data_IF_865681720382
#
_entry.id   IF_865681720382
#
_cell.length_a   1.000
_cell.length_b   1.000
_cell.length_c   1.000
_cell.angle_alpha   90.00
_cell.angle_beta   90.00
_cell.angle_gamma   90.00
#
_symmetry.space_group_name_H-M   'P 1'
#
loop_
_entity.id
_entity.type
_entity.pdbx_description
1 polymer ?
#
# COMPACT_ATOMS: atom_id res chain seq x y z
N UNK A 1 -8.30 -22.95 21.96
CA UNK A 1 -8.21 -22.65 20.35
C UNK A 1 -7.06 -22.39 20.06
N UNK A 2 -5.95 -22.90 19.27
CA UNK A 2 -4.51 -22.43 19.48
C UNK A 2 -3.77 -21.32 18.80
N UNK A 3 -3.41 -20.36 19.10
CA UNK A 3 -3.33 -19.23 19.40
C UNK A 3 -2.16 -18.66 17.84
N UNK A 4 -2.25 -18.61 16.49
CA UNK A 4 -1.73 -18.46 15.19
C UNK A 4 -0.88 -17.55 15.42
N UNK A 5 0.79 -17.62 15.95
CA UNK A 5 1.67 -16.91 15.55
C UNK A 5 1.51 -15.60 14.29
N UNK A 6 1.22 -14.61 14.89
CA UNK A 6 1.54 -13.63 13.76
C UNK A 6 3.09 -13.38 13.20
N UNK A 7 3.24 -14.65 11.99
CA UNK A 7 4.07 -14.42 11.11
C UNK A 7 4.49 -12.95 11.01
N UNK A 8 5.91 -12.23 11.17
CA UNK A 8 6.32 -10.52 10.83
C UNK A 8 6.77 -10.59 9.13
N UNK A 9 5.41 -10.41 8.59
CA UNK A 9 5.62 -9.95 7.32
C UNK A 9 6.53 -8.83 7.23
N UNK A 10 7.71 -8.76 6.30
CA UNK A 10 8.58 -7.99 6.39
C UNK A 10 7.78 -6.40 6.37
N UNK A 11 7.97 -5.81 7.15
CA UNK A 11 7.63 -3.94 7.21
C UNK A 11 8.65 -3.36 6.23
N UNK A 12 8.58 -2.95 5.13
CA UNK A 12 9.81 -2.09 4.60
C UNK A 12 9.02 -0.81 4.84
N UNK A 13 9.67 -0.08 4.90
CA UNK A 13 9.22 1.52 5.28
C UNK A 13 9.93 2.30 3.72
N UNK A 14 10.79 1.77 2.63
CA UNK A 14 11.27 2.39 1.68
C UNK A 14 11.35 1.35 0.46
N UNK A 15 11.32 1.82 -0.55
CA UNK A 15 10.97 1.30 -2.10
C UNK A 15 12.77 0.66 -2.27
N UNK A 16 13.30 1.18 -1.25
CA UNK A 16 14.67 0.55 -1.82
C UNK A 16 15.02 -0.19 -0.88
N UNK A 17 14.84 -0.62 0.51
CA UNK A 17 14.72 -1.82 1.27
C UNK A 17 13.86 -3.24 0.74
N UNK A 18 13.15 -3.07 -0.68
CA UNK A 18 12.55 -4.24 -1.93
C UNK A 18 13.68 -5.18 -1.46
N UNK A 19 13.78 -6.36 -1.74
CA UNK A 19 14.75 -7.50 -2.50
C UNK A 19 14.58 -7.55 -3.57
N UNK A 20 15.42 -6.72 -4.69
CA UNK A 20 15.63 -6.82 -6.24
C UNK A 20 15.55 -5.27 -6.41
N UNK A 21 15.05 -4.68 -5.68
CA UNK A 21 15.21 -2.77 -6.42
C UNK A 21 16.93 -2.37 -5.68
N UNK A 22 17.10 -2.02 -6.85
CA UNK A 22 18.84 -1.06 -6.79
C UNK A 22 18.45 0.02 -7.31
N UNK A 23 19.51 0.93 -6.45
CA UNK A 23 19.30 2.15 -6.65
C UNK A 23 18.54 3.03 -7.82
N UNK A 24 19.37 2.65 -8.85
CA UNK A 24 18.97 3.23 -10.25
C UNK A 24 17.12 2.55 -10.66
N UNK A 25 16.51 0.88 -9.95
CA UNK A 25 15.32 0.90 -9.83
C UNK A 25 14.61 2.11 -9.22
N UNK A 26 15.18 2.07 -8.25
CA UNK A 26 13.96 2.81 -6.89
C UNK A 26 13.99 4.74 -7.49
N UNK A 27 14.84 4.77 -8.29
CA UNK A 27 14.89 6.23 -9.14
C UNK A 27 14.09 5.90 -9.95
N UNK A 28 13.74 5.35 -10.62
CA UNK A 28 13.16 5.25 -12.05
C UNK A 28 11.47 5.20 -11.20
N UNK A 29 11.34 4.18 -10.49
CA UNK A 29 10.02 4.03 -9.41
C UNK A 29 9.53 5.55 -8.87
N UNK A 30 10.44 6.00 -8.73
CA UNK A 30 10.06 7.38 -7.74
C UNK A 30 9.71 8.19 -9.27
N UNK A 31 10.48 8.50 -10.17
CA UNK A 31 10.24 9.31 -11.21
C UNK A 31 8.55 9.40 -11.60
N UNK A 32 8.41 8.08 -11.91
CA UNK A 32 7.34 7.38 -12.28
C UNK A 32 6.08 7.48 -11.64
N UNK A 33 6.57 8.11 -10.07
CA UNK A 33 5.51 8.56 -9.18
C UNK A 33 5.08 7.20 -7.76
N UNK A 34 6.14 6.26 -8.10
CA UNK A 34 5.78 5.49 -7.06
C UNK A 34 6.73 5.64 -5.78
N UNK A 35 6.29 6.36 -5.09
CA UNK A 35 7.35 7.17 -3.89
C UNK A 35 6.70 5.46 -2.70
N UNK A 36 6.02 5.63 -2.78
CA UNK A 36 5.79 4.41 -1.45
C UNK A 36 5.13 2.98 -2.02
N UNK A 37 5.62 2.08 -0.55
CA UNK A 37 4.85 0.68 -0.78
C UNK A 37 3.68 0.51 -1.13
N UNK A 38 2.27 1.14 -0.95
CA UNK A 38 1.44 1.22 -1.22
C UNK A 38 0.57 1.89 -2.50
N UNK A 39 1.85 2.58 -3.00
CA UNK A 39 1.36 2.79 -4.41
C UNK A 39 1.80 1.97 -5.46
N UNK A 40 3.41 1.06 -4.90
CA UNK A 40 3.82 -0.48 -5.83
C UNK A 40 2.80 -1.49 -5.27
N UNK A 41 2.55 -1.53 -4.13
CA UNK A 41 1.33 -2.65 -4.25
C UNK A 41 -0.27 -2.86 -5.02
N UNK A 42 -0.14 -1.63 -5.22
CA UNK A 42 -1.74 -1.21 -6.51
C UNK A 42 -1.44 -1.00 -7.80
N UNK A 43 0.35 -0.39 -8.43
CA UNK A 43 0.61 -1.14 -9.32
C UNK A 43 0.26 -2.09 -10.20
N UNK A 44 0.47 -2.13 -11.58
CA UNK A 44 -0.21 -2.67 -12.88
C UNK A 44 1.29 -3.16 -13.17
N UNK A 45 1.24 -4.22 -13.66
CA UNK A 45 2.68 -5.17 -14.21
C UNK A 45 3.08 -4.05 -15.45
N UNK A 46 1.91 -4.21 -16.39
CA UNK A 46 2.33 -2.58 -17.19
C UNK A 46 2.66 -1.89 -16.92
N UNK A 47 2.16 -1.15 -15.81
CA UNK A 47 3.24 0.13 -15.28
C UNK A 47 4.32 0.24 -15.17
N UNK A 48 4.81 -1.20 -14.65
CA UNK A 48 6.12 -1.26 -14.54
C UNK A 48 6.86 -2.03 -15.39
N UNK A 49 6.57 -2.26 -16.40
CA UNK A 49 6.93 -2.74 -17.84
C UNK A 49 7.27 -1.27 -18.57
N UNK A 50 6.63 -0.14 -18.41
CA UNK A 50 6.52 1.04 -18.99
C UNK A 50 8.33 1.56 -18.23
N UNK A 51 8.26 1.28 -17.10
CA UNK A 51 9.60 1.64 -16.18
C UNK A 51 10.66 1.36 -16.49
N UNK A 52 10.92 0.27 -17.61
CA UNK A 52 11.78 -0.68 -17.88
C UNK A 52 12.23 -1.64 -16.92
N UNK A 53 11.33 -2.11 -16.45
CA UNK A 53 11.24 -3.17 -14.93
C UNK A 53 10.66 -4.60 -15.65
N UNK A 54 11.63 -5.33 -16.00
CA UNK A 54 11.02 -7.18 -16.73
C UNK A 54 10.04 -7.51 -15.75
N UNK A 55 8.99 -7.66 -16.89
CA UNK A 55 7.75 -8.42 -16.27
C UNK A 55 7.59 -9.43 -14.94
N UNK A 56 8.53 -10.71 -14.98
CA UNK A 56 8.83 -11.05 -13.90
C UNK A 56 9.28 -10.43 -12.34
N UNK A 57 10.10 -9.38 -12.86
CA UNK A 57 10.49 -8.78 -11.72
C UNK A 57 9.32 -7.81 -11.35
N UNK A 58 8.70 -6.94 -12.05
CA UNK A 58 7.36 -6.37 -11.52
C UNK A 58 6.69 -7.61 -11.07
N UNK A 59 5.90 -8.70 -11.37
CA UNK A 59 4.97 -9.11 -10.46
C UNK A 59 5.86 -10.01 -8.93
N UNK A 60 7.05 -9.87 -9.19
CA UNK A 60 7.74 -10.31 -7.95
C UNK A 60 7.23 -8.65 -7.04
N UNK A 61 7.82 -8.37 -7.65
CA UNK A 61 7.83 -6.86 -6.24
C UNK A 61 6.11 -6.17 -6.17
N UNK A 62 5.82 -6.54 -6.98
CA UNK A 62 4.20 -5.95 -6.34
C UNK A 62 3.64 -7.00 -5.66
N UNK A 63 4.39 -8.46 -5.87
CA UNK A 63 3.30 -9.51 -4.43
C UNK A 63 4.39 -8.94 -3.07
N UNK A 64 5.56 -8.80 -3.18
CA UNK A 64 6.76 -8.45 -2.25
C UNK A 64 5.97 -7.25 -1.53
N UNK A 65 5.54 -6.13 -2.11
CA UNK A 65 4.80 -5.25 -2.05
C UNK A 65 3.62 -5.31 -1.30
N UNK A 66 2.85 -5.99 -1.57
CA UNK A 66 1.73 -7.17 -1.25
C UNK A 66 1.77 -7.08 0.32
N UNK A 67 2.56 -8.32 0.18
CA UNK A 67 2.74 -8.83 1.57
C UNK A 67 3.31 -8.45 2.89
N UNK A 68 3.51 -7.14 2.32
CA UNK A 68 4.42 -5.95 3.48
C UNK A 68 3.53 -5.21 3.56
N UNK A 69 2.40 -4.75 3.09
CA UNK A 69 1.45 -4.32 3.59
C UNK A 69 0.10 -5.20 4.21
N UNK A 70 -0.30 -5.34 5.38
CA UNK A 70 -0.90 -6.17 5.93
C UNK A 70 -2.60 -6.01 5.16
N UNK A 71 -2.85 -6.88 4.09
CA UNK A 71 -4.25 -6.82 4.18
C UNK A 71 -5.25 -7.63 4.13
N UNK A 72 -5.81 -7.70 5.63
CA UNK A 72 -6.64 -8.50 6.36
C UNK A 72 -7.91 -8.43 5.68
N UNK A 73 -8.51 -9.86 5.34
CA UNK A 73 -9.87 -10.06 5.54
C UNK A 73 -10.65 -9.57 6.77
N UNK A 74 -11.77 -8.85 6.80
CA UNK A 74 -12.11 -7.98 8.18
C UNK A 74 -13.70 -7.94 7.37
N UNK A 75 -14.49 -8.34 9.11
CA UNK A 75 -16.23 -8.59 8.33
C UNK A 75 -17.01 -7.18 8.56
N UNK A 76 -18.01 -7.50 8.34
CA UNK A 76 -18.69 -6.36 7.70
C UNK A 76 -18.24 -5.02 9.15
N UNK A 77 -19.03 -5.73 10.31
CA UNK A 77 -18.61 -5.04 12.19
C UNK A 77 -17.65 -4.29 12.08
N UNK A 78 -16.36 -5.54 11.71
CA UNK A 78 -15.35 -4.92 12.13
C UNK A 78 -14.91 -3.38 11.13
N UNK A 79 -15.18 -3.84 10.01
CA UNK A 79 -14.77 -2.37 8.96
C UNK A 79 -15.92 -1.21 9.13
N UNK A 80 -16.96 -1.33 9.75
CA UNK A 80 -17.72 -0.36 10.29
C UNK A 80 -17.43 0.32 11.67
N UNK A 81 -16.73 -0.94 11.98
CA UNK A 81 -15.97 -0.49 13.45
C UNK A 81 -14.86 0.47 13.46
N UNK A 82 -13.83 0.50 12.64
CA UNK A 82 -12.61 1.05 11.95
C UNK A 82 -13.48 2.57 11.26
N UNK A 83 -14.43 2.20 10.05
CA UNK A 83 -14.59 3.59 9.68
C UNK A 83 -14.90 4.64 10.68
N UNK A 84 -16.00 4.22 11.23
CA UNK A 84 -16.15 5.20 12.91
C UNK A 84 -15.04 6.03 13.41
N UNK A 85 -13.89 5.27 13.72
CA UNK A 85 -12.56 6.21 13.86
C UNK A 85 -11.61 6.62 12.90
N UNK A 86 -12.25 6.89 11.53
CA UNK A 86 -11.56 7.73 10.60
C UNK A 86 -11.85 9.11 10.89
N UNK A 87 -10.78 9.33 11.39
CA UNK A 87 -10.64 10.99 11.70
C UNK A 87 -11.18 12.43 10.63
N UNK A 88 -11.63 12.77 10.68
CA UNK A 88 -12.69 14.18 9.93
C UNK A 88 -12.32 15.19 10.20
N UNK A 89 -11.66 16.24 9.30
CA UNK A 89 -11.60 17.69 9.03
C UNK A 89 -12.28 18.25 9.11
N UNK A 90 -12.66 19.60 9.80
CA UNK A 90 -13.67 20.57 9.95
C UNK A 90 -13.36 21.44 8.95
N UNK A 91 -14.59 21.75 8.02
CA UNK A 91 -14.44 22.40 6.93
C UNK A 91 -14.56 24.12 7.08
N UNK A 92 -15.07 24.44 8.72
CA UNK A 92 -15.51 25.35 9.39
C UNK A 92 -16.73 26.22 9.18
N UNK A 93 -17.61 25.32 7.92
CA UNK A 93 -19.04 25.67 8.35
C UNK A 93 -19.72 24.23 8.82
N UNK A 94 -20.63 24.24 9.65
CA UNK A 94 -21.09 23.27 10.43
C UNK A 94 -22.35 22.77 9.37
N UNK A 95 -22.89 23.73 8.45
CA UNK A 95 -23.96 22.87 7.10
C UNK A 95 -23.09 21.87 6.63
N UNK A 96 -21.99 22.54 5.83
CA UNK A 96 -20.67 21.77 4.85
C UNK A 96 -20.52 20.01 5.80
N UNK A 97 -20.05 20.28 7.00
CA UNK A 97 -19.32 19.48 7.90
C UNK A 97 -20.61 18.09 8.10
N UNK A 98 -22.07 18.56 8.39
CA UNK A 98 -23.17 17.88 8.41
C UNK A 98 -23.75 17.18 7.21
N UNK A 99 -23.19 17.88 5.69
CA UNK A 99 -22.88 16.84 4.54
C UNK A 99 -22.57 16.55 4.22
N UNK A 100 -20.97 16.78 4.08
CA UNK A 100 -20.05 15.62 4.24
C UNK A 100 -19.52 14.76 5.14
N UNK A 101 -20.24 15.21 6.07
CA UNK A 101 -19.99 14.16 7.41
C UNK A 101 -21.17 12.72 7.02
#
# INVERSE_FOLDING_TARGET
MPQKEKEKHPVFTDISELPGVGPATAEKLKEIGYSTIEALATATISELEAAGIGEKKAAELINLARESIEISWVTAKELASLKSNIGRLTTGSKALDALVG
#
